data_IF_746208650078
#
_entry.id   IF_746208650078
#
_cell.length_a   1.000
_cell.length_b   1.000
_cell.length_c   1.000
_cell.angle_alpha   90.00
_cell.angle_beta   90.00
_cell.angle_gamma   90.00
#
_symmetry.space_group_name_H-M   'P 1'
#
loop_
_entity.id
_entity.type
_entity.pdbx_description
1 polymer ?
#
# COMPACT_ATOMS: atom_id res chain seq x y z
N UNK A 1 -22.62 3.20 23.23
CA UNK A 1 -22.26 2.95 21.75
C UNK A 1 -22.45 3.31 20.17
N UNK A 2 -23.73 4.47 20.49
CA UNK A 2 -23.98 5.16 19.66
C UNK A 2 -23.14 5.92 19.71
N UNK A 3 -23.25 6.92 20.19
CA UNK A 3 -22.52 8.46 20.38
C UNK A 3 -21.18 8.50 19.79
N UNK A 4 -20.23 7.90 20.18
CA UNK A 4 -19.07 8.04 18.84
C UNK A 4 -19.21 7.44 17.44
N UNK A 5 -20.22 6.77 17.16
CA UNK A 5 -20.09 6.21 15.83
C UNK A 5 -21.34 7.93 15.11
N UNK A 6 -22.07 8.16 15.91
CA UNK A 6 -22.67 9.57 15.20
C UNK A 6 -22.23 10.52 14.89
N UNK A 7 -21.07 10.57 16.28
CA UNK A 7 -19.61 11.91 16.16
C UNK A 7 -18.94 11.96 14.90
N UNK A 8 -18.57 11.04 14.79
CA UNK A 8 -17.51 10.63 13.49
C UNK A 8 -18.37 10.67 12.44
N UNK A 9 -19.48 9.99 12.03
CA UNK A 9 -20.21 10.50 11.15
C UNK A 9 -20.98 11.64 10.74
N UNK A 10 -21.27 12.09 11.07
CA UNK A 10 -21.36 13.61 11.56
C UNK A 10 -20.11 14.52 11.03
N UNK A 11 -18.97 14.08 11.53
CA UNK A 11 -17.48 14.61 11.06
C UNK A 11 -16.97 14.34 9.59
N UNK A 12 -17.30 13.45 9.29
CA UNK A 12 -17.01 12.96 8.31
C UNK A 12 -17.63 12.84 6.78
N UNK A 13 -19.06 13.66 7.03
CA UNK A 13 -20.26 13.87 6.26
C UNK A 13 -20.28 15.12 5.97
N UNK A 14 -19.80 15.16 4.90
CA UNK A 14 -19.94 16.90 4.08
C UNK A 14 -21.23 17.08 4.13
N UNK A 15 -21.36 18.46 4.55
CA UNK A 15 -22.52 18.99 5.15
C UNK A 15 -22.61 19.32 3.21
N UNK A 16 -23.98 18.52 2.58
CA UNK A 16 -24.28 18.88 1.22
C UNK A 16 -24.62 20.30 0.89
N UNK A 17 -23.43 21.06 0.98
CA UNK A 17 -23.75 22.71 0.75
C UNK A 17 -22.77 22.65 -0.62
N UNK A 18 -23.53 22.59 -1.63
CA UNK A 18 -23.22 22.30 -3.03
C UNK A 18 -22.28 23.11 -3.65
N UNK A 19 -21.37 24.20 -2.82
CA UNK A 19 -19.32 24.00 -3.01
C UNK A 19 -18.93 22.92 -3.13
N UNK A 20 -19.25 21.41 -3.66
CA UNK A 20 -17.68 20.79 -4.20
C UNK A 20 -16.81 21.78 -4.37
N UNK A 21 -15.65 22.58 -3.70
CA UNK A 21 -14.39 23.19 -3.75
C UNK A 21 -14.04 21.75 -4.36
N UNK A 22 -13.64 22.35 -5.80
CA UNK A 22 -12.73 21.05 -6.36
C UNK A 22 -11.42 20.86 -5.36
N UNK A 23 -11.80 20.32 -4.26
CA UNK A 23 -10.49 20.13 -3.78
C UNK A 23 -9.14 19.78 -4.16
N UNK A 24 -8.81 19.19 -5.34
CA UNK A 24 -8.00 18.99 -6.19
C UNK A 24 -7.35 20.56 -7.18
N UNK A 25 -8.06 21.55 -7.50
CA UNK A 25 -7.70 22.95 -7.39
C UNK A 25 -6.67 23.27 -6.72
N UNK A 26 -6.30 22.80 -5.05
CA UNK A 26 -5.74 23.23 -4.40
C UNK A 26 -4.67 22.82 -3.77
N UNK A 27 -4.49 21.53 -4.51
CA UNK A 27 -2.81 20.68 -4.15
C UNK A 27 -2.22 20.63 -5.67
N UNK A 28 -1.28 21.31 -5.99
CA UNK A 28 -0.63 21.61 -6.69
C UNK A 28 0.21 20.28 -6.62
N UNK A 29 0.12 19.02 -7.17
CA UNK A 29 1.02 18.12 -7.34
C UNK A 29 2.07 18.26 -7.83
N UNK A 30 3.28 18.71 -7.22
CA UNK A 30 4.72 19.14 -7.66
C UNK A 30 5.49 17.79 -7.62
N UNK A 31 4.97 17.15 -8.73
CA UNK A 31 5.56 15.81 -9.36
C UNK A 31 6.58 16.10 -10.06
N UNK A 32 7.77 16.08 -9.99
CA UNK A 32 8.69 16.40 -11.65
C UNK A 32 8.45 15.55 -12.72
N UNK A 33 8.48 15.70 -14.03
CA UNK A 33 8.36 14.78 -15.09
C UNK A 33 9.60 13.78 -14.64
N UNK A 34 10.54 13.68 -14.16
CA UNK A 34 11.44 12.74 -13.62
C UNK A 34 10.98 11.61 -12.55
N UNK A 35 10.47 12.40 -11.91
CA UNK A 35 9.28 11.72 -10.25
C UNK A 35 8.22 11.11 -11.02
N UNK A 36 7.17 11.16 -12.08
CA UNK A 36 6.39 10.80 -12.72
C UNK A 36 6.53 9.82 -13.54
N UNK A 37 8.07 9.72 -14.42
CA UNK A 37 8.67 9.19 -15.30
C UNK A 37 8.99 7.41 -14.08
N UNK A 38 9.71 7.74 -12.96
CA UNK A 38 10.12 7.14 -12.14
C UNK A 38 8.98 6.01 -11.40
N UNK A 39 7.85 7.08 -11.13
CA UNK A 39 6.72 6.03 -10.37
C UNK A 39 5.99 5.50 -11.26
N UNK A 40 5.87 5.32 -12.96
CA UNK A 40 5.57 4.89 -13.46
C UNK A 40 6.12 3.20 -14.19
N UNK A 41 7.37 3.25 -13.82
CA UNK A 41 8.42 2.72 -14.08
C UNK A 41 7.58 0.90 -13.34
N UNK A 42 7.72 -0.36 -14.35
CA UNK A 42 7.86 -1.60 -13.05
C UNK A 42 8.53 -1.85 -12.31
N UNK A 43 8.62 -2.05 -11.33
CA UNK A 43 9.23 -2.32 -10.41
C UNK A 43 10.02 -3.36 -10.71
N UNK A 44 11.68 -3.28 -9.76
CA UNK A 44 12.42 -4.44 -10.36
C UNK A 44 12.11 -5.29 -9.19
N UNK A 45 12.93 -6.57 -9.48
CA UNK A 45 13.54 -7.55 -8.54
C UNK A 45 14.18 -6.70 -7.55
N UNK A 46 15.19 -5.85 -7.37
CA UNK A 46 16.10 -5.25 -6.66
C UNK A 46 15.32 -4.22 -5.74
N UNK A 47 14.82 -3.57 -6.03
CA UNK A 47 13.59 -2.76 -5.35
C UNK A 47 12.82 -3.86 -4.21
N UNK A 48 12.02 -4.89 -4.42
CA UNK A 48 11.54 -5.33 -3.90
C UNK A 48 12.46 -6.47 -3.18
N UNK A 49 13.48 -7.00 -3.41
CA UNK A 49 14.36 -7.61 -2.30
C UNK A 49 14.86 -6.66 -1.13
N UNK A 50 15.36 -5.71 -2.13
CA UNK A 50 15.57 -4.47 -0.98
C UNK A 50 15.06 -4.13 0.09
N UNK A 51 13.59 -3.73 -0.24
CA UNK A 51 12.35 -3.70 0.61
C UNK A 51 12.34 -4.58 1.73
N UNK A 52 12.23 -5.44 1.35
CA UNK A 52 11.84 -7.00 2.22
C UNK A 52 13.04 -7.37 3.02
N UNK A 53 14.14 -6.89 2.66
CA UNK A 53 15.58 -6.74 3.60
C UNK A 53 15.67 -5.39 4.41
N UNK A 54 15.14 -4.36 4.14
CA UNK A 54 14.53 -3.12 4.86
C UNK A 54 13.91 -3.04 5.85
N UNK A 55 13.30 -4.56 6.19
CA UNK A 55 11.54 -4.50 6.92
C UNK A 55 12.76 -5.34 8.46
N UNK A 56 12.12 -5.22 9.31
CA UNK A 56 12.61 -5.33 10.78
C UNK A 56 12.44 -6.97 11.08
N UNK A 57 13.24 -7.54 11.19
CA UNK A 57 12.88 -9.20 11.21
C UNK A 57 11.54 -9.27 11.68
N UNK A 58 11.49 -8.71 12.89
CA UNK A 58 10.62 -9.95 13.98
C UNK A 58 9.16 -8.78 14.54
N UNK A 59 8.76 -7.66 13.37
CA UNK A 59 7.88 -7.34 13.40
C UNK A 59 6.16 -8.04 13.40
N UNK A 60 5.42 -7.86 14.15
CA UNK A 60 3.98 -8.37 14.28
C UNK A 60 3.38 -8.83 12.98
N UNK A 61 3.59 -10.31 12.63
CA UNK A 61 3.02 -10.64 11.51
C UNK A 61 1.83 -10.07 11.39
N UNK A 62 2.37 -9.88 9.48
CA UNK A 62 0.52 -9.51 9.36
C UNK A 62 -0.42 -10.92 9.21
N UNK A 63 -1.68 -10.59 8.71
CA UNK A 63 -3.08 -11.17 8.93
C UNK A 63 -2.58 -12.88 8.69
N UNK A 64 -1.58 -13.06 7.50
CA UNK A 64 -1.07 -14.12 7.37
C UNK A 64 -0.20 -15.30 8.19
N UNK A 65 0.17 -14.40 9.17
CA UNK A 65 0.94 -15.20 10.68
C UNK A 65 2.37 -15.15 9.95
N UNK A 66 2.95 -14.78 8.97
CA UNK A 66 4.15 -14.68 8.28
C UNK A 66 5.09 -13.49 9.25
N UNK A 67 5.93 -14.02 9.60
CA UNK A 67 7.18 -12.81 9.95
C UNK A 67 7.97 -12.45 8.61
N UNK A 68 8.55 -10.98 8.42
CA UNK A 68 9.48 -10.91 7.33
C UNK A 68 10.76 -11.87 7.47
N UNK A 69 11.28 -12.01 8.72
CA UNK A 69 12.14 -12.59 9.08
C UNK A 69 12.34 -14.16 7.71
N UNK A 70 10.57 -14.73 7.93
CA UNK A 70 10.62 -16.29 6.55
C UNK A 70 10.83 -15.69 5.34
N UNK A 71 10.81 -14.35 4.71
CA UNK A 71 11.15 -13.84 3.17
C UNK A 71 12.74 -13.65 3.58
N UNK A 72 13.14 -13.04 4.35
CA UNK A 72 14.68 -12.70 4.63
C UNK A 72 15.73 -14.16 4.30
N UNK A 73 14.95 -15.12 5.06
CA UNK A 73 15.71 -16.17 5.40
C UNK A 73 15.47 -17.25 4.09
N UNK A 74 14.38 -17.37 3.50
CA UNK A 74 14.36 -18.25 2.41
C UNK A 74 14.24 -17.59 1.22
N UNK A 75 14.71 -16.64 0.80
CA UNK A 75 14.78 -15.25 -0.35
C UNK A 75 14.71 -16.66 -1.15
N UNK A 76 15.92 -17.45 -1.63
CA UNK A 76 16.74 -18.01 -2.74
C UNK A 76 15.36 -18.86 -3.57
N UNK A 77 14.49 -19.74 -2.66
CA UNK A 77 13.48 -20.25 -2.77
C UNK A 77 11.95 -19.66 -3.03
N UNK A 78 11.64 -17.99 -2.16
CA UNK A 78 10.49 -17.83 -2.14
C UNK A 78 10.51 -16.21 -3.09
N UNK A 79 11.35 -16.16 -3.23
CA UNK A 79 12.07 -14.58 -3.51
C UNK A 79 11.47 -14.64 -5.30
N UNK A 80 11.45 -15.89 -5.82
CA UNK A 80 10.93 -15.78 -7.32
C UNK A 80 9.76 -14.97 -7.14
N UNK A 81 8.43 -16.07 -6.40
CA UNK A 81 7.19 -16.21 -6.39
C UNK A 81 6.54 -14.86 -5.99
N UNK A 82 8.01 -14.22 -4.88
CA UNK A 82 7.71 -12.82 -4.33
C UNK A 82 7.47 -11.71 -5.36
N UNK A 83 8.43 -11.79 -5.95
CA UNK A 83 8.69 -10.48 -7.13
C UNK A 83 7.38 -10.90 -7.99
N UNK A 84 6.91 -11.78 -8.25
CA UNK A 84 6.45 -12.28 -9.50
C UNK A 84 4.46 -11.85 -8.97
N UNK A 85 4.35 -11.70 -7.71
CA UNK A 85 3.05 -11.63 -6.93
C UNK A 85 3.11 -10.08 -6.80
N UNK A 86 4.07 -9.41 -6.23
CA UNK A 86 3.92 -8.21 -5.91
C UNK A 86 4.18 -7.28 -7.77
N UNK A 87 4.71 -7.73 -8.55
CA UNK A 87 4.91 -7.21 -9.43
C UNK A 87 3.33 -7.41 -10.63
N UNK A 88 3.04 -8.62 -10.17
CA UNK A 88 1.23 -8.34 -10.79
C UNK A 88 0.43 -7.52 -9.73
N UNK A 89 0.54 -7.37 -8.64
CA UNK A 89 -0.38 -6.47 -7.67
C UNK A 89 -0.47 -4.92 -9.12
N UNK A 90 0.58 -5.02 -8.84
CA UNK A 90 1.33 -3.14 -9.71
C UNK A 90 0.82 -3.22 -10.89
N UNK A 91 0.67 -4.19 -11.40
CA UNK A 91 0.78 -3.98 -13.03
C UNK A 91 -0.74 -4.07 -12.97
N UNK A 92 -1.99 -5.00 -12.04
CA UNK A 92 -3.36 -5.28 -12.36
C UNK A 92 -3.65 -3.87 -11.55
N UNK A 93 -3.21 -3.40 -10.20
CA UNK A 93 -3.98 -2.46 -9.45
C UNK A 93 -4.63 -3.03 -8.90
N UNK A 94 -4.74 -5.00 -8.59
CA UNK A 94 -5.50 -5.40 -7.70
C UNK A 94 -4.80 -6.54 -6.72
N UNK A 95 -4.83 -6.28 -5.59
CA UNK A 95 -4.17 -6.65 -4.22
C UNK A 95 -5.07 -7.71 -3.74
N UNK A 96 -4.66 -9.54 -3.76
CA UNK A 96 -5.27 -10.22 -3.84
C UNK A 96 -6.37 -10.06 -2.22
N UNK A 97 -7.60 -10.50 -2.37
CA UNK A 97 -8.57 -9.96 -1.35
C UNK A 97 -7.69 -11.11 0.17
N UNK A 98 -6.83 -11.88 0.15
CA UNK A 98 -6.92 -13.09 1.19
C UNK A 98 -5.55 -12.12 2.05
N UNK A 99 -4.46 -11.02 0.91
CA UNK A 99 -3.55 -10.51 1.82
C UNK A 99 -3.45 -9.06 2.53
N UNK A 100 -4.93 -8.34 1.79
CA UNK A 100 -5.53 -7.52 2.24
C UNK A 100 -6.81 -7.44 3.67
N UNK A 101 -6.37 -8.33 4.37
CA UNK A 101 -7.10 -8.74 5.37
C UNK A 101 -6.48 -7.55 6.53
N UNK A 102 -7.43 -6.98 7.25
CA UNK A 102 -6.29 -6.40 8.78
C UNK A 102 -7.28 -6.69 9.79
N UNK A 103 -6.70 -7.00 11.02
CA UNK A 103 -7.55 -7.41 12.13
C UNK A 103 -8.59 -6.60 12.52
#
# INVERSE_FOLDING_TARGET
KSLIHNHFRDLLSSPGDSHVIPVMSKFQIHCSESDATNLSKPLSDMEIRKTIFDMKPFTAPGPDDIQPFFYQKFWDIVGPSVCAIINNMFNSSEIPSEMNKTF
#
